data_IF_130509234598
#
_entry.id   IF_130509234598
#
_cell.length_a   1.000
_cell.length_b   1.000
_cell.length_c   1.000
_cell.angle_alpha   90.00
_cell.angle_beta   90.00
_cell.angle_gamma   90.00
#
_symmetry.space_group_name_H-M   'P 1'
#
loop_
_entity.id
_entity.type
_entity.pdbx_description
1 polymer ?
#
# COMPACT_ATOMS: atom_id res chain seq x y z
N UNK A 1 -0.63 8.08 -15.90
CA UNK A 1 -0.70 6.88 -16.02
C UNK A 1 0.77 5.86 -15.95
N UNK A 2 1.84 6.08 -14.62
CA UNK A 2 2.21 4.73 -14.54
C UNK A 2 2.05 3.37 -14.13
N UNK A 3 1.79 2.80 -15.52
CA UNK A 3 1.46 1.18 -15.38
C UNK A 3 2.53 0.74 -14.62
N UNK A 4 2.22 -0.26 -13.64
CA UNK A 4 2.37 -1.05 -12.71
C UNK A 4 3.59 -2.20 -14.04
N UNK A 5 5.00 -2.08 -14.10
CA UNK A 5 5.53 -3.02 -14.68
C UNK A 5 5.85 -4.44 -14.33
N UNK A 6 5.48 -4.46 -12.86
CA UNK A 6 5.81 -5.89 -12.73
C UNK A 6 4.32 -6.97 -12.94
N UNK A 7 2.99 -5.91 -12.72
CA UNK A 7 1.86 -6.42 -13.24
C UNK A 7 1.84 -7.03 -14.92
N UNK A 8 2.65 -5.74 -15.77
CA UNK A 8 2.71 -6.05 -17.12
C UNK A 8 3.44 -7.33 -17.55
N UNK A 9 4.79 -7.93 -16.88
CA UNK A 9 5.47 -8.63 -17.04
C UNK A 9 4.74 -9.89 -16.58
N UNK A 10 4.34 -10.19 -15.50
CA UNK A 10 3.41 -10.92 -15.25
C UNK A 10 2.60 -11.69 -16.14
N UNK A 11 1.65 -10.52 -16.78
CA UNK A 11 0.80 -10.87 -17.74
C UNK A 11 1.32 -12.07 -19.10
N UNK A 12 2.77 -10.65 -19.58
CA UNK A 12 3.56 -11.55 -20.90
C UNK A 12 3.75 -13.03 -20.27
N UNK A 13 4.16 -12.72 -18.94
CA UNK A 13 4.44 -14.51 -18.92
C UNK A 13 3.28 -15.51 -18.53
N UNK A 14 2.51 -15.10 -18.26
CA UNK A 14 0.72 -15.47 -18.49
C UNK A 14 0.66 -16.20 -19.76
N UNK A 15 0.51 -15.44 -20.82
CA UNK A 15 0.64 -15.59 -21.89
C UNK A 15 1.24 -16.51 -22.78
N UNK A 16 2.53 -16.04 -22.25
CA UNK A 16 3.78 -16.84 -22.97
C UNK A 16 3.70 -18.60 -22.54
N UNK A 17 3.18 -18.61 -20.96
CA UNK A 17 3.34 -19.65 -20.26
C UNK A 17 1.84 -20.98 -21.09
N UNK A 18 0.77 -20.42 -21.63
CA UNK A 18 -0.64 -20.89 -22.18
C UNK A 18 0.28 -21.10 -23.79
N UNK A 19 0.87 -20.56 -24.46
CA UNK A 19 1.27 -20.58 -25.65
C UNK A 19 2.40 -22.00 -25.45
N UNK A 20 3.50 -21.65 -24.37
CA UNK A 20 4.11 -22.81 -24.71
C UNK A 20 3.41 -24.63 -24.20
N UNK A 21 2.66 -24.65 -23.15
CA UNK A 21 1.63 -25.41 -23.11
C UNK A 21 1.13 -26.07 -24.44
N UNK A 22 0.52 -25.15 -25.09
CA UNK A 22 0.34 -25.27 -26.47
C UNK A 22 1.26 -26.60 -27.56
N UNK A 23 1.84 -26.05 -27.71
CA UNK A 23 3.76 -25.70 -28.31
C UNK A 23 3.87 -27.53 -27.94
N UNK A 24 4.30 -27.53 -26.44
CA UNK A 24 5.03 -28.43 -25.72
C UNK A 24 4.17 -29.75 -26.26
N UNK A 25 2.73 -29.07 -26.02
CA UNK A 25 1.45 -30.39 -26.31
C UNK A 25 1.36 -30.96 -27.34
N UNK A 26 2.04 -30.14 -28.75
CA UNK A 26 1.88 -30.41 -29.87
C UNK A 26 3.65 -31.38 -30.34
N UNK A 27 4.31 -30.70 -29.81
CA UNK A 27 5.37 -31.29 -30.10
C UNK A 27 5.73 -32.77 -29.54
N UNK A 28 4.97 -32.87 -28.10
CA UNK A 28 5.30 -34.62 -27.01
C UNK A 28 3.80 -35.26 -28.01
N UNK A 29 2.91 -34.98 -28.17
CA UNK A 29 1.83 -36.08 -28.40
C UNK A 29 2.10 -36.75 -30.01
N UNK A 30 2.80 -36.27 -30.90
CA UNK A 30 3.43 -36.90 -32.12
C UNK A 30 4.46 -37.39 -32.10
N UNK A 31 5.03 -38.06 -30.40
CA UNK A 31 5.81 -38.88 -30.42
C UNK A 31 5.68 -40.55 -30.55
N UNK A 32 4.45 -40.66 -31.09
CA UNK A 32 4.04 -42.42 -30.99
C UNK A 32 3.98 -42.50 -32.64
N UNK A 33 4.72 -43.27 -33.55
CA UNK A 33 4.97 -43.85 -34.41
C UNK A 33 3.57 -44.16 -35.26
N UNK A 34 2.35 -43.91 -34.72
CA UNK A 34 1.20 -44.29 -35.31
C UNK A 34 -0.10 -43.09 -34.98
N UNK A 35 0.50 -42.35 -34.46
CA UNK A 35 -0.94 -41.06 -34.18
C UNK A 35 -0.06 -40.56 -32.88
N UNK A 36 -2.07 -39.48 -32.60
CA UNK A 36 -1.32 -38.60 -31.73
C UNK A 36 -1.65 -39.00 -30.25
N UNK A 37 -0.64 -38.88 -29.39
CA UNK A 37 -1.68 -39.07 -28.05
C UNK A 37 -2.47 -38.16 -27.14
N UNK A 38 -3.43 -38.17 -27.30
CA UNK A 38 -4.81 -36.88 -26.98
C UNK A 38 -4.52 -36.65 -25.72
N UNK A 39 -4.10 -37.67 -24.57
CA UNK A 39 -3.72 -37.25 -23.28
C UNK A 39 -2.62 -36.99 -23.01
N UNK A 40 -1.35 -36.93 -23.52
CA UNK A 40 -0.32 -36.03 -23.31
C UNK A 40 -0.39 -34.48 -23.91
N UNK A 41 -1.13 -34.29 -24.74
CA UNK A 41 -1.51 -33.10 -25.75
C UNK A 41 -2.33 -32.29 -24.30
N UNK A 42 -3.82 -32.97 -24.39
CA UNK A 42 -4.72 -32.11 -23.64
C UNK A 42 -3.87 -31.68 -21.72
N UNK A 43 -2.51 -32.98 -21.39
CA UNK A 43 -2.25 -32.57 -19.98
C UNK A 43 -1.62 -31.33 -20.31
N UNK A 44 -0.40 -31.45 -21.35
CA UNK A 44 0.29 -30.27 -21.47
C UNK A 44 -0.30 -28.43 -21.61
N UNK A 45 -1.84 -28.60 -22.77
CA UNK A 45 -2.31 -27.74 -22.92
C UNK A 45 -2.90 -27.24 -21.76
N UNK A 46 -3.87 -28.27 -21.02
CA UNK A 46 -4.40 -27.85 -19.92
C UNK A 46 -3.19 -27.69 -18.70
N UNK A 47 -2.19 -27.78 -18.58
CA UNK A 47 -1.86 -27.72 -17.44
C UNK A 47 -0.77 -26.28 -17.83
N UNK A 48 -0.34 -25.77 -19.05
CA UNK A 48 0.03 -24.56 -19.40
C UNK A 48 -1.30 -23.52 -19.42
N UNK A 49 -2.31 -24.21 -19.58
CA UNK A 49 -3.81 -22.73 -19.59
C UNK A 49 -3.92 -22.35 -18.10
N UNK A 50 -4.05 -23.44 -17.30
CA UNK A 50 -4.11 -23.26 -15.98
C UNK A 50 -3.13 -22.67 -15.36
N UNK A 51 -1.98 -22.81 -15.86
CA UNK A 51 -0.69 -22.36 -14.73
C UNK A 51 -0.92 -20.68 -15.35
N UNK A 52 -0.63 -20.15 -16.88
CA UNK A 52 -0.97 -19.01 -17.30
C UNK A 52 -2.03 -18.50 -17.08
N UNK A 53 -3.25 -19.44 -16.77
CA UNK A 53 -4.40 -18.06 -16.25
C UNK A 53 -3.99 -17.64 -14.66
N UNK A 54 -3.38 -18.25 -13.82
CA UNK A 54 -2.92 -18.17 -12.39
C UNK A 54 -1.86 -16.98 -12.46
N UNK A 55 -1.40 -16.71 -13.42
CA UNK A 55 0.07 -15.78 -13.77
C UNK A 55 -0.92 -14.49 -14.00
N UNK A 56 -1.37 -14.46 -14.84
CA UNK A 56 -2.87 -13.64 -15.12
C UNK A 56 -3.50 -12.78 -14.51
N UNK A 57 -4.21 -13.50 -13.66
CA UNK A 57 -5.07 -13.54 -11.82
C UNK A 57 -4.22 -13.04 -11.07
N UNK A 58 -2.85 -13.21 -10.68
CA UNK A 58 -1.75 -12.66 -10.08
C UNK A 58 -1.55 -10.89 -10.52
N UNK A 59 -1.54 -10.78 -11.74
CA UNK A 59 -1.05 -9.66 -12.54
C UNK A 59 -2.02 -8.81 -12.28
N UNK A 60 -3.39 -8.80 -12.37
CA UNK A 60 -4.56 -8.38 -12.46
C UNK A 60 -4.39 -7.98 -10.96
N UNK A 61 -4.18 -8.76 -9.93
CA UNK A 61 -4.23 -8.96 -8.17
C UNK A 61 -2.93 -7.31 -7.86
N UNK A 62 -1.65 -7.55 -8.40
CA UNK A 62 -1.02 -6.58 -8.14
C UNK A 62 -1.48 -5.16 -9.04
N UNK A 63 -2.04 -5.38 -10.01
CA UNK A 63 -2.38 -4.13 -10.67
C UNK A 63 -3.05 -3.38 -10.08
N UNK A 64 -4.46 -3.67 -9.29
CA UNK A 64 -5.32 -3.40 -8.48
C UNK A 64 -4.70 -2.77 -7.15
N UNK A 65 -3.72 -3.46 -6.54
CA UNK A 65 -3.11 -3.37 -5.10
C UNK A 65 -2.43 -2.06 -5.44
N UNK A 66 -1.40 -1.82 -6.37
CA UNK A 66 -0.74 -0.60 -6.91
C UNK A 66 -1.56 0.76 -7.19
N UNK A 67 -3.13 0.36 -7.82
CA UNK A 67 -3.84 1.42 -8.35
C UNK A 67 -4.96 2.21 -6.76
N UNK A 68 -4.70 1.36 -5.73
CA UNK A 68 -5.09 1.53 -4.76
C UNK A 68 -4.15 2.17 -3.53
N UNK A 69 -2.76 1.81 -3.71
CA UNK A 69 -1.79 2.27 -2.99
C UNK A 69 -1.48 3.88 -3.56
N UNK A 70 -1.57 3.59 -4.76
CA UNK A 70 -1.05 5.49 -5.47
C UNK A 70 -2.86 6.31 -5.53
N UNK A 71 -4.22 5.81 -4.83
CA UNK A 71 -5.18 6.55 -4.88
C UNK A 71 -4.92 6.87 -2.57
N UNK A 72 -3.89 5.71 -2.80
CA UNK A 72 -4.08 6.30 -0.62
C UNK A 72 -3.28 7.19 -0.31
N UNK A 73 -2.16 7.47 -1.00
CA UNK A 73 -1.08 8.33 -0.98
C UNK A 73 -1.35 9.64 -1.37
N UNK A 74 -2.04 10.48 -0.33
CA UNK A 74 -2.32 12.33 -0.72
C UNK A 74 -1.41 12.67 -1.73
N UNK A 75 -1.87 12.67 -2.58
CA UNK A 75 -0.77 13.64 -4.13
C UNK A 75 -0.53 14.40 -3.67
N UNK A 76 0.67 14.72 -3.09
CA UNK A 76 1.31 16.08 -2.83
C UNK A 76 1.56 16.46 -4.78
N UNK A 77 0.51 16.35 -5.33
CA UNK A 77 0.41 16.90 -6.24
C UNK A 77 0.59 18.57 -6.33
N UNK A 78 1.95 19.08 -5.82
CA UNK A 78 2.04 20.57 -6.03
C UNK A 78 1.92 20.64 -7.10
N UNK A 79 0.46 20.88 -7.44
CA UNK A 79 0.17 22.13 -8.34
C UNK A 79 0.05 23.17 -8.12
N UNK A 80 1.28 24.12 -8.81
CA UNK A 80 1.45 25.66 -8.83
C UNK A 80 0.10 26.17 -8.32
N UNK A 81 -0.13 25.97 -6.93
CA UNK A 81 -0.90 27.39 -6.70
C UNK A 81 -0.30 28.39 -5.32
N UNK A 82 -0.15 29.73 -5.90
CA UNK A 82 -0.07 30.57 -5.10
C UNK A 82 -1.16 30.82 -4.40
N UNK A 83 -1.82 29.98 -3.45
CA UNK A 83 -2.31 30.70 -2.76
C UNK A 83 -2.34 30.32 -1.03
N UNK A 84 -1.79 30.75 -0.50
CA UNK A 84 -1.74 31.35 0.96
C UNK A 84 -1.89 30.50 1.81
N UNK A 85 -1.11 29.87 2.61
CA UNK A 85 -0.72 29.43 3.77
C UNK A 85 -1.84 29.53 4.55
N UNK A 86 -2.41 28.23 5.13
CA UNK A 86 -3.46 27.81 5.48
C UNK A 86 -3.16 28.21 6.67
N UNK A 87 -4.12 29.75 7.56
CA UNK A 87 -4.09 29.69 8.99
C UNK A 87 -3.94 28.54 9.87
N UNK A 88 -3.03 28.75 10.46
CA UNK A 88 -2.46 27.96 11.88
C UNK A 88 -3.68 28.44 12.90
N UNK A 89 -4.80 27.66 12.81
CA UNK A 89 -6.15 28.62 13.76
C UNK A 89 -7.33 27.41 13.51
N UNK A 90 -7.46 26.93 12.71
CA UNK A 90 -8.59 25.79 12.57
C UNK A 90 -8.40 24.64 13.63
N UNK A 91 -9.66 23.83 14.47
CA UNK A 91 -9.74 23.17 15.19
C UNK A 91 -9.74 21.77 13.96
N UNK A 92 -8.90 20.90 14.09
CA UNK A 92 -9.19 19.54 13.56
C UNK A 92 -10.55 19.34 12.64
N UNK A 93 -10.89 18.81 11.90
CA UNK A 93 -12.27 18.61 11.07
C UNK A 93 -12.15 17.35 11.25
N UNK A 94 -11.37 16.48 11.07
CA UNK A 94 -11.66 15.08 11.31
C UNK A 94 -11.14 14.56 12.34
N UNK A 95 -11.52 13.25 13.02
CA UNK A 95 -11.63 12.78 14.22
C UNK A 95 -10.92 11.65 13.57
N UNK A 96 -10.02 11.06 15.08
CA UNK A 96 -9.19 9.82 15.04
C UNK A 96 -10.00 8.39 15.58
N UNK A 97 -10.28 7.31 14.55
CA UNK A 97 -11.03 6.62 15.02
C UNK A 97 -10.62 5.33 15.65
N UNK A 98 -11.52 4.94 16.55
CA UNK A 98 -10.60 3.59 17.33
C UNK A 98 -9.78 2.77 17.07
N UNK A 99 -9.72 2.24 15.75
CA UNK A 99 -8.95 1.54 14.69
C UNK A 99 -7.68 2.12 14.76
N UNK A 100 -7.69 3.36 14.49
CA UNK A 100 -6.18 4.81 14.38
C UNK A 100 -6.02 4.38 15.66
N UNK A 101 -6.86 5.18 16.62
CA UNK A 101 -6.44 4.69 18.01
C UNK A 101 -4.95 3.26 18.57
N UNK A 102 -6.19 2.28 17.91
CA UNK A 102 -5.65 0.73 18.63
C UNK A 102 -4.13 1.11 17.77
N UNK A 103 -3.80 1.24 16.69
CA UNK A 103 -2.82 1.58 15.79
C UNK A 103 -1.71 1.85 16.43
N UNK A 104 -1.67 3.30 17.24
CA UNK A 104 -1.02 4.09 18.26
C UNK A 104 -0.61 3.09 19.44
N UNK A 105 -1.38 2.45 20.13
CA UNK A 105 -1.23 1.35 21.28
C UNK A 105 -0.42 0.38 21.17
N UNK A 106 -0.34 -0.47 19.53
CA UNK A 106 -0.02 -1.19 19.30
C UNK A 106 1.82 -1.26 19.34
N UNK A 107 1.57 0.43 18.40
CA UNK A 107 3.23 0.37 18.21
C UNK A 107 4.09 1.25 19.19
N UNK A 108 3.95 1.63 20.39
CA UNK A 108 4.20 1.92 21.76
C UNK A 108 3.36 1.05 22.60
N UNK A 109 3.81 0.28 22.74
CA UNK A 109 3.74 -0.79 24.11
C UNK A 109 3.99 -0.78 25.53
N UNK A 110 5.23 0.34 25.19
CA UNK A 110 6.38 0.45 26.78
C UNK A 110 5.70 1.51 26.56
N UNK A 111 5.18 2.31 26.16
CA UNK A 111 5.57 4.19 26.64
C UNK A 111 3.56 4.50 26.97
N UNK A 112 3.63 4.97 28.03
CA UNK A 112 2.37 5.88 28.63
C UNK A 112 2.41 6.66 28.06
N UNK A 113 0.88 6.11 27.41
CA UNK A 113 0.42 7.63 26.30
C UNK A 113 -0.90 8.24 27.34
N UNK A 114 -0.55 9.49 26.90
CA UNK A 114 -1.26 10.82 28.46
C UNK A 114 -2.72 11.23 27.30
N UNK A 115 -2.38 11.66 26.07
CA UNK A 115 -3.57 12.39 25.29
C UNK A 115 -2.57 11.84 23.67
N UNK A 116 -4.12 11.82 23.12
CA UNK A 116 -3.73 11.50 21.42
C UNK A 116 -4.66 12.97 20.81
N UNK A 117 -4.35 13.58 20.10
CA UNK A 117 -4.42 14.96 19.48
C UNK A 117 -4.44 14.72 18.10
N UNK A 118 -5.84 14.75 17.15
CA UNK A 118 -5.85 15.17 15.71
C UNK A 118 -5.09 16.45 15.37
N UNK A 119 -4.06 15.95 14.64
CA UNK A 119 -3.11 17.58 14.09
C UNK A 119 -3.89 18.17 12.54
N UNK A 120 -4.15 19.18 12.60
CA UNK A 120 -4.89 19.94 11.33
C UNK A 120 -4.58 19.07 10.13
N UNK A 121 -3.46 18.40 9.85
CA UNK A 121 -3.04 17.18 8.72
C UNK A 121 -3.85 16.00 9.39
N UNK A 122 -4.51 15.72 7.58
CA UNK A 122 -5.11 14.72 7.95
C UNK A 122 -4.58 13.13 8.29
N UNK A 123 -4.82 12.33 8.75
CA UNK A 123 -3.97 11.46 9.48
C UNK A 123 -2.88 11.37 10.60
N UNK A 124 -2.53 12.60 10.75
CA UNK A 124 -1.43 12.60 11.43
C UNK A 124 -1.92 13.19 13.01
N UNK A 125 -1.60 12.32 14.30
CA UNK A 125 -2.00 13.11 15.49
C UNK A 125 -0.52 13.08 16.12
N UNK A 126 -0.48 14.40 17.46
CA UNK A 126 0.13 14.84 18.27
C UNK A 126 0.21 13.57 19.50
N UNK A 127 1.20 12.25 20.00
CA UNK A 127 0.83 12.14 20.85
C UNK A 127 1.63 12.22 22.17
N UNK A 128 1.27 12.71 23.14
CA UNK A 128 2.02 12.93 24.40
C UNK A 128 2.06 11.78 25.39
N UNK A 129 3.67 11.44 25.38
CA UNK A 129 4.09 10.71 26.21
C UNK A 129 4.81 10.93 28.06
N UNK A 130 4.41 10.03 28.32
CA UNK A 130 5.19 10.49 30.00
C UNK A 130 6.14 9.00 29.98
N UNK A 131 7.26 9.32 30.10
CA UNK A 131 8.16 8.70 31.01
C UNK A 131 8.88 8.87 32.19
N UNK A 132 8.30 8.39 33.20
CA UNK A 132 8.58 9.00 34.75
C UNK A 132 7.75 10.40 34.42
N UNK A 133 9.21 10.99 35.24
CA UNK A 133 8.37 12.49 35.53
C UNK A 133 8.58 13.65 33.70
N UNK A 134 8.82 12.93 33.35
CA UNK A 134 9.77 13.84 32.18
C UNK A 134 8.22 13.34 31.02
N UNK A 135 7.28 14.78 30.29
CA UNK A 135 6.47 14.76 29.31
C UNK A 135 7.01 15.04 27.98
N UNK A 136 7.11 14.23 26.76
CA UNK A 136 7.49 14.71 25.59
C UNK A 136 6.29 14.37 24.48
N UNK A 137 6.06 15.15 23.63
CA UNK A 137 5.37 14.80 22.33
C UNK A 137 5.97 14.15 20.67
N UNK A 138 5.21 13.38 20.50
CA UNK A 138 5.78 12.61 19.25
C UNK A 138 4.78 12.85 18.10
N UNK A 139 5.02 13.30 16.62
CA UNK A 139 3.93 13.49 15.55
C UNK A 139 3.87 11.80 14.96
N UNK A 140 2.98 11.23 15.07
CA UNK A 140 2.33 9.86 14.62
C UNK A 140 1.74 10.64 13.31
N UNK A 141 2.03 9.35 11.89
CA UNK A 141 1.02 9.37 11.10
C UNK A 141 0.28 8.00 11.46
N UNK A 142 -1.16 7.49 11.05
CA UNK A 142 -1.78 6.62 11.13
C UNK A 142 -2.69 6.37 9.61
N UNK A 143 -2.75 6.95 8.78
CA UNK A 143 -2.72 6.77 7.54
C UNK A 143 -2.46 5.26 6.85
N UNK A 144 -1.48 4.82 7.03
CA UNK A 144 -1.17 3.49 6.87
C UNK A 144 -1.76 2.13 7.62
N UNK A 145 -1.22 1.42 6.89
CA UNK A 145 -1.56 -0.03 7.91
C UNK A 145 -1.42 0.10 9.36
N UNK A 146 0.14 0.59 9.94
CA UNK A 146 0.28 0.77 11.25
C UNK A 146 0.39 2.64 11.49
N UNK A 147 0.52 2.48 12.86
CA UNK A 147 1.30 4.18 13.39
C UNK A 147 2.75 4.06 13.07
N UNK A 148 3.04 4.91 12.63
CA UNK A 148 4.65 5.37 12.37
C UNK A 148 4.94 6.87 12.74
N UNK A 149 6.09 6.85 13.55
CA UNK A 149 6.48 8.54 13.52
C UNK A 149 7.16 9.21 12.06
N UNK A 150 6.39 10.36 12.63
CA UNK A 150 6.96 10.89 11.02
C UNK A 150 8.25 11.44 10.99
N UNK A 151 9.01 11.24 10.13
CA UNK A 151 10.57 11.45 9.92
C UNK A 151 10.69 12.71 8.87
N UNK A 152 9.80 13.55 8.59
CA UNK A 152 9.76 14.54 8.21
C UNK A 152 10.48 15.86 8.83
N UNK A 153 10.79 16.64 9.45
CA UNK A 153 10.96 17.82 9.64
C UNK A 153 10.11 18.55 9.45
N UNK A 154 9.43 18.82 8.35
CA UNK A 154 8.46 20.15 8.27
C UNK A 154 7.45 19.67 9.05
N UNK A 155 6.80 18.94 8.77
CA UNK A 155 5.60 18.36 9.29
C UNK A 155 5.39 17.74 10.73
N UNK A 156 6.82 17.39 11.29
CA UNK A 156 6.95 17.84 12.67
C UNK A 156 7.09 19.10 13.57
N UNK A 157 7.82 19.97 12.62
CA UNK A 157 8.05 21.28 12.75
C UNK A 157 6.37 22.19 13.35
N UNK A 158 5.84 21.88 12.19
CA UNK A 158 4.41 22.95 11.65
C UNK A 158 3.56 22.06 13.03
N UNK A 159 3.15 20.87 13.24
CA UNK A 159 2.04 20.13 14.23
C UNK A 159 2.69 20.72 15.92
N UNK A 160 3.63 20.47 15.99
CA UNK A 160 4.34 20.87 17.35
C UNK A 160 3.58 22.32 17.57
N UNK A 161 4.07 23.12 16.41
CA UNK A 161 4.09 24.83 16.17
C UNK A 161 2.35 25.00 16.74
N UNK A 162 1.93 24.56 16.12
CA UNK A 162 0.19 24.27 15.95
C UNK A 162 0.00 24.43 17.96
N UNK A 163 0.12 23.12 17.73
CA UNK A 163 0.26 22.55 19.10
C UNK A 163 0.36 23.75 20.47
N UNK A 164 1.44 23.84 20.56
CA UNK A 164 2.26 25.07 21.55
C UNK A 164 0.98 26.05 21.42
N UNK A 165 0.66 26.84 19.86
CA UNK A 165 -0.24 27.78 20.12
C UNK A 165 -1.96 27.25 20.60
N UNK A 166 -2.00 26.57 20.53
CA UNK A 166 -3.18 25.98 21.53
C UNK A 166 -2.95 25.60 22.96
N UNK A 167 -2.20 25.21 23.42
CA UNK A 167 -1.92 25.37 25.06
C UNK A 167 -2.01 26.96 25.69
#
# INVERSE_FOLDING_TARGET
MNENIVAKVLFIIGVAQMAAGLIIGLVTANTIPYGMSWMLFFAWMLGGFVSGMLFIGFAENIRLLHNIHEKMQPSNKIADTRQSLPSIGSKPEWHLEEADKAKIYEHFPNETIVEIVPAPQENYCLVRFKNGHEYYVKVVYTGGFGAEETNDPEIKQSIIQWYNEQA
#
